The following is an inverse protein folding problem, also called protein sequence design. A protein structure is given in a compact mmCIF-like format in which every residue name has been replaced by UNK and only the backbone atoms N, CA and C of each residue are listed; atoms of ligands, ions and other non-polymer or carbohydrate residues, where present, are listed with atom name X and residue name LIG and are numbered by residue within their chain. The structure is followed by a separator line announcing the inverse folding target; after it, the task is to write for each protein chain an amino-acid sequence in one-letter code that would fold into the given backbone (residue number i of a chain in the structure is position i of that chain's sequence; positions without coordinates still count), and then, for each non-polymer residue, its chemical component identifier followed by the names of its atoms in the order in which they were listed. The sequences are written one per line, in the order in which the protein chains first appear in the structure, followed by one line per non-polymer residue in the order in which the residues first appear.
data_IF_053341150477
#
_entry.id   IF_053341150477
#
_cell.length_a   1.000
_cell.length_b   1.000
_cell.length_c   1.000
_cell.angle_alpha   90.00
_cell.angle_beta   90.00
_cell.angle_gamma   90.00
#
_symmetry.space_group_name_H-M   'P 1'
#
loop_
_entity.id
_entity.type
_entity.pdbx_description
1 polymer ?
#
# COMPACT_ATOMS: atom_id res chain seq x y z
N UNK A 1 -6.42 12.35 21.17
CA UNK A 1 -5.39 12.44 19.72
C UNK A 1 -4.17 12.55 20.74
N UNK A 2 -2.98 12.14 20.80
CA UNK A 2 -2.15 12.30 21.12
C UNK A 2 -0.90 13.16 20.47
N UNK A 3 -1.13 14.90 20.69
CA UNK A 3 -0.01 16.22 20.13
C UNK A 3 1.37 15.12 19.73
N UNK A 4 1.78 15.09 18.46
CA UNK A 4 2.70 14.80 18.36
C UNK A 4 3.80 15.24 18.84
N UNK A 5 3.93 16.63 19.11
CA UNK A 5 5.09 17.92 19.27
C UNK A 5 5.12 17.77 21.00
N UNK A 6 3.98 17.83 21.62
CA UNK A 6 3.68 18.10 23.42
C UNK A 6 3.38 16.65 23.80
N UNK A 7 3.08 15.46 23.23
CA UNK A 7 2.85 14.48 23.91
C UNK A 7 1.55 14.10 24.46
N UNK A 8 0.74 15.47 24.60
CA UNK A 8 -0.42 15.53 25.66
C UNK A 8 -1.22 15.36 24.85
N UNK A 9 -2.31 14.29 25.33
CA UNK A 9 -3.41 13.71 24.80
C UNK A 9 -4.77 15.02 25.06
N UNK A 10 -4.89 15.57 23.75
CA UNK A 10 -5.53 16.60 23.39
C UNK A 10 -6.92 15.76 22.93
N UNK A 11 -8.41 16.45 23.46
CA UNK A 11 -9.73 16.03 22.83
C UNK A 11 -9.92 16.79 21.41
N UNK A 12 -11.06 16.31 20.20
CA UNK A 12 -11.16 17.23 19.63
C UNK A 12 -12.02 18.41 19.89
N UNK A 13 -12.82 18.44 20.94
CA UNK A 13 -13.07 19.42 21.54
C UNK A 13 -12.45 20.66 21.85
N UNK A 14 -11.04 20.67 22.18
CA UNK A 14 -10.24 21.12 22.75
C UNK A 14 -9.46 21.96 22.04
N UNK A 15 -9.37 21.28 21.23
CA UNK A 15 -8.83 22.03 19.46
C UNK A 15 -9.44 23.44 19.13
N UNK A 16 -8.81 24.59 19.54
CA UNK A 16 -9.49 26.07 18.56
C UNK A 16 -8.73 25.97 17.32
N UNK A 17 -9.93 26.71 16.45
CA UNK A 17 -9.31 26.38 15.18
C UNK A 17 -8.46 25.29 14.39
N UNK A 18 -8.27 23.80 14.90
CA UNK A 18 -7.28 23.00 14.48
C UNK A 18 -6.17 22.71 15.19
N UNK A 19 -6.09 23.74 15.81
CA UNK A 19 -4.35 23.60 16.74
C UNK A 19 -4.53 22.99 18.14
N UNK A 20 -3.07 22.52 18.50
CA UNK A 20 -3.08 21.92 19.94
C UNK A 20 -2.95 23.43 21.35
N UNK A 21 -4.05 23.30 21.80
CA UNK A 21 -4.21 24.46 22.84
C UNK A 21 -2.60 24.67 23.74
N UNK A 22 -2.02 23.21 23.51
CA UNK A 22 -0.95 23.81 24.19
C UNK A 22 0.79 23.98 24.01
N UNK A 23 0.56 23.59 22.54
CA UNK A 23 1.62 24.29 21.70
C UNK A 23 1.58 24.73 20.30
N UNK A 24 0.21 24.94 20.35
CA UNK A 24 0.10 26.00 18.31
C UNK A 24 -0.20 24.97 17.41
N UNK A 25 0.36 23.56 17.33
CA UNK A 25 0.65 22.62 16.63
C UNK A 25 -0.62 22.50 16.16
N UNK A 26 -1.00 21.94 13.96
CA UNK A 26 -2.02 21.84 13.44
C UNK A 26 -2.21 20.67 13.75
N UNK A 27 -3.09 20.06 14.76
CA UNK A 27 -3.36 18.59 14.82
C UNK A 27 -4.19 18.22 14.12
N UNK A 28 -5.24 18.99 13.56
CA UNK A 28 -6.48 18.62 12.64
C UNK A 28 -5.88 18.98 11.23
N UNK A 29 -4.88 19.36 10.44
CA UNK A 29 -4.65 19.35 9.17
C UNK A 29 -3.32 17.90 9.37
N UNK A 30 -2.52 17.73 10.30
CA UNK A 30 -1.85 16.95 10.32
C UNK A 30 -2.51 14.96 9.81
N UNK A 31 -3.97 15.26 11.05
CA UNK A 31 -4.76 13.96 11.09
C UNK A 31 -5.54 14.17 9.42
N UNK A 32 -5.87 15.36 9.09
CA UNK A 32 -5.98 14.75 7.69
C UNK A 32 -5.58 14.53 6.80
N UNK A 33 -4.48 14.73 6.49
CA UNK A 33 -3.61 14.35 5.63
C UNK A 33 -2.87 13.19 5.93
N UNK A 34 -2.53 12.73 7.17
CA UNK A 34 -2.53 11.07 7.67
C UNK A 34 -3.87 10.32 7.11
N UNK A 35 -4.93 10.60 7.52
CA UNK A 35 -6.14 10.17 6.95
C UNK A 35 -6.72 9.50 5.30
N UNK A 36 -5.96 11.03 4.85
CA UNK A 36 -5.88 10.17 3.31
C UNK A 36 -4.86 9.01 2.72
N UNK A 37 -3.86 9.33 3.33
CA UNK A 37 -2.97 8.18 3.34
C UNK A 37 -3.20 7.14 3.49
N UNK A 38 -4.07 6.86 5.12
CA UNK A 38 -4.60 5.79 5.11
C UNK A 38 -5.50 5.35 3.84
N UNK A 39 -6.62 5.80 3.73
CA UNK A 39 -7.39 5.71 3.35
C UNK A 39 -7.06 4.70 1.63
N UNK A 40 -6.20 5.55 1.18
CA UNK A 40 -5.60 4.94 0.04
C UNK A 40 -4.75 3.37 -0.06
N UNK A 41 -4.31 3.78 1.36
CA UNK A 41 -3.65 2.31 1.30
C UNK A 41 -4.57 1.17 1.80
N UNK A 42 -5.41 1.56 2.65
CA UNK A 42 -6.56 0.89 2.51
C UNK A 42 -7.16 0.20 1.64
N UNK A 43 -7.92 1.11 0.68
CA UNK A 43 -8.39 0.80 -0.25
C UNK A 43 -7.40 0.17 -1.26
N UNK A 44 -6.17 0.02 -1.04
CA UNK A 44 -5.43 -0.87 -2.49
C UNK A 44 -5.05 -2.23 -1.47
N UNK A 45 -5.51 -1.92 -0.28
CA UNK A 45 -5.55 -3.19 0.05
C UNK A 45 -7.17 -4.51 0.12
N UNK A 46 -7.62 -3.54 -0.24
CA UNK A 46 -9.46 -4.11 -0.37
C UNK A 46 -9.41 -4.35 -1.69
N UNK A 47 -8.65 -3.84 -2.73
CA UNK A 47 -8.99 -3.93 -4.11
C UNK A 47 -7.52 -5.35 -4.00
N UNK A 48 -6.66 -5.93 -3.78
CA UNK A 48 -5.90 -7.12 -3.98
C UNK A 48 -6.73 -8.50 -2.97
N UNK A 49 -7.52 -7.71 -1.95
CA UNK A 49 -8.51 -8.82 -1.23
C UNK A 49 -10.09 -9.18 -2.28
N UNK A 50 -10.24 -7.95 -3.08
CA UNK A 50 -11.28 -8.42 -4.20
C UNK A 50 -10.59 -9.71 -5.12
N UNK A 51 -9.48 -9.53 -5.30
CA UNK A 51 -9.04 -10.34 -6.73
C UNK A 51 -8.81 -11.80 -5.94
N UNK A 52 -8.39 -12.10 -4.53
CA UNK A 52 -8.56 -13.28 -4.12
C UNK A 52 -10.06 -13.86 -4.04
N UNK A 53 -10.74 -12.77 -3.85
CA UNK A 53 -12.48 -13.57 -3.36
C UNK A 53 -13.11 -13.94 -4.67
N UNK A 54 -12.71 -12.85 -5.80
CA UNK A 54 -13.47 -13.44 -7.14
C UNK A 54 -12.67 -14.84 -7.67
N UNK A 55 -11.31 -15.37 -7.29
CA UNK A 55 -10.52 -16.63 -7.79
C UNK A 55 -11.53 -17.94 -6.75
N UNK A 56 -12.04 -17.59 -5.57
CA UNK A 56 -12.10 -18.27 -4.52
C UNK A 56 -13.76 -18.73 -4.67
N UNK A 57 -14.49 -17.33 -5.34
CA UNK A 57 -15.87 -17.47 -6.17
C UNK A 57 -15.85 -18.54 -7.18
N UNK A 58 -14.79 -18.38 -8.28
CA UNK A 58 -14.42 -19.31 -8.97
C UNK A 58 -14.57 -20.70 -9.12
N UNK A 59 -13.68 -21.15 -8.52
CA UNK A 59 -13.08 -22.04 -7.55
C UNK A 59 -14.68 -23.09 -6.95
N UNK A 60 -15.04 -22.71 -5.91
CA UNK A 60 -15.92 -23.01 -5.29
C UNK A 60 -17.49 -22.81 -5.89
N UNK A 61 -17.99 -21.91 -6.62
CA UNK A 61 -19.29 -21.90 -6.77
C UNK A 61 -19.21 -22.12 -8.65
N UNK A 62 -18.32 -21.64 -9.44
CA UNK A 62 -18.56 -21.81 -11.01
C UNK A 62 -17.88 -22.56 -11.61
N UNK A 63 -16.78 -23.62 -11.13
CA UNK A 63 -15.99 -24.52 -11.72
C UNK A 63 -15.14 -24.25 -12.79
N UNK A 64 -14.64 -22.71 -12.83
CA UNK A 64 -13.48 -22.61 -13.54
C UNK A 64 -12.53 -23.38 -14.49
N UNK A 65 -12.90 -23.65 -15.43
CA UNK A 65 -11.97 -24.66 -16.33
C UNK A 65 -11.08 -22.95 -17.25
N UNK A 66 -9.58 -23.33 -16.93
CA UNK A 66 -8.79 -22.28 -17.62
C UNK A 66 -8.18 -22.50 -19.05
N UNK A 67 -8.50 -21.73 -19.87
CA UNK A 67 -8.27 -22.04 -21.50
C UNK A 67 -6.86 -22.66 -21.67
N UNK A 68 -5.65 -22.37 -20.79
CA UNK A 68 -4.51 -23.43 -21.10
C UNK A 68 -3.95 -23.89 -19.84
N UNK A 69 -5.05 -24.83 -19.11
CA UNK A 69 -4.76 -25.64 -18.38
C UNK A 69 -3.79 -26.81 -18.50
N UNK A 70 -2.86 -27.03 -17.94
CA UNK A 70 -1.90 -28.02 -18.32
C UNK A 70 -0.78 -27.90 -19.09
N UNK A 71 -0.29 -26.60 -20.05
CA UNK A 71 0.55 -25.96 -20.52
C UNK A 71 1.50 -25.63 -19.63
N UNK A 72 3.15 -25.04 -20.04
CA UNK A 72 3.94 -24.89 -19.16
C UNK A 72 3.85 -23.63 -18.45
N UNK A 73 3.08 -23.65 -17.44
CA UNK A 73 2.25 -22.46 -16.36
C UNK A 73 4.12 -22.51 -15.54
N UNK A 74 4.75 -23.19 -15.38
CA UNK A 74 5.55 -22.88 -14.46
C UNK A 74 6.33 -22.15 -15.57
N UNK A 75 6.91 -21.91 -16.55
CA UNK A 75 7.82 -21.18 -17.00
C UNK A 75 7.24 -20.05 -17.03
N UNK A 76 5.93 -19.51 -17.07
CA UNK A 76 5.52 -18.14 -17.38
C UNK A 76 5.35 -17.32 -16.12
N UNK A 77 4.84 -18.57 -14.93
CA UNK A 77 4.87 -18.29 -13.84
C UNK A 77 6.27 -17.64 -12.90
N UNK A 78 7.51 -18.56 -13.21
CA UNK A 78 8.88 -17.78 -12.90
C UNK A 78 9.35 -16.72 -13.98
N UNK A 79 8.59 -16.50 -15.28
CA UNK A 79 9.12 -15.33 -15.50
C UNK A 79 8.06 -13.73 -14.74
N UNK A 80 7.27 -14.11 -14.69
CA UNK A 80 6.30 -13.05 -13.92
C UNK A 80 6.74 -12.76 -12.28
N UNK A 81 7.22 -13.94 -11.45
CA UNK A 81 7.94 -13.74 -10.26
C UNK A 81 9.44 -12.83 -10.28
N UNK A 82 10.19 -13.59 -11.68
CA UNK A 82 10.97 -12.19 -11.67
C UNK A 82 10.83 -11.12 -11.87
N UNK A 83 10.00 -11.35 -12.78
CA UNK A 83 9.42 -9.37 -12.99
C UNK A 83 8.86 -9.02 -11.19
N UNK A 84 7.99 -9.57 -10.66
CA UNK A 84 7.66 -9.16 -9.67
C UNK A 84 8.94 -8.61 -8.07
N UNK A 85 10.18 -9.48 -8.55
CA UNK A 85 11.15 -9.25 -7.66
C UNK A 85 11.77 -8.03 -8.53
N UNK A 86 12.37 -7.90 -9.97
CA UNK A 86 12.42 -6.75 -10.09
C UNK A 86 11.61 -5.58 -9.61
N UNK A 87 10.24 -5.31 -9.87
CA UNK A 87 9.08 -4.03 -9.72
C UNK A 87 9.56 -4.01 -7.61
N UNK A 88 9.78 -5.16 -7.09
CA UNK A 88 10.14 -5.14 -5.61
C UNK A 88 11.25 -4.18 -5.51
N UNK A 89 12.73 -4.80 -6.28
CA UNK A 89 13.97 -4.09 -6.44
C UNK A 89 14.05 -2.22 -6.62
N UNK A 90 13.33 -2.55 -7.85
CA UNK A 90 12.45 -0.75 -8.00
C UNK A 90 12.04 -0.01 -7.48
N UNK A 91 11.35 -0.11 -6.88
CA UNK A 91 10.51 0.15 -5.26
C UNK A 91 11.33 0.72 -4.27
N UNK A 92 12.39 -0.28 -3.90
CA UNK A 92 12.90 -0.02 -2.96
C UNK A 92 13.91 1.29 -3.41
N UNK A 93 14.79 0.90 -4.50
CA UNK A 93 15.73 2.08 -5.29
C UNK A 93 14.54 3.62 -5.29
N UNK A 94 13.64 3.36 -5.35
CA UNK A 94 12.93 5.03 -5.75
C UNK A 94 12.33 5.23 -4.61
N UNK A 95 11.85 4.46 -3.36
CA UNK A 95 11.56 5.05 -1.72
C UNK A 95 13.31 5.41 -1.11
N UNK A 96 14.24 4.80 -1.78
CA UNK A 96 15.44 5.51 -0.85
C UNK A 96 16.34 6.68 -1.72
N UNK A 97 15.53 7.15 -3.18
CA UNK A 97 16.19 8.48 -3.49
C UNK A 97 14.91 9.27 -3.15
N UNK A 98 13.63 9.17 -3.25
CA UNK A 98 12.76 10.14 -2.77
C UNK A 98 12.81 10.71 -1.46
N UNK A 99 13.33 9.73 -0.56
CA UNK A 99 13.27 10.16 1.02
C UNK A 99 13.80 11.14 1.12
N UNK A 100 15.12 11.67 0.54
CA UNK A 100 15.58 13.29 0.68
C UNK A 100 15.09 14.06 0.40
N UNK A 101 13.87 14.00 -0.39
CA UNK A 101 13.81 15.31 -1.37
C UNK A 101 12.35 15.89 -1.23
N UNK A 102 11.74 15.72 0.10
CA UNK A 102 9.92 15.29 0.14
C UNK A 102 9.56 16.42 1.12
N UNK A 103 8.80 17.44 -0.07
CA UNK A 103 7.66 18.23 0.35
C UNK A 103 6.14 17.11 0.76
N UNK A 104 5.49 17.48 1.11
CA UNK A 104 4.51 16.57 1.63
C UNK A 104 3.08 16.26 0.29
N UNK A 105 3.57 17.17 -0.77
CA UNK A 105 2.55 16.85 -2.04
C UNK A 105 3.68 15.37 -2.83
N UNK A 106 4.45 15.27 -2.55
CA UNK A 106 5.58 14.57 -3.71
C UNK A 106 5.66 13.48 -2.23
N UNK A 107 5.11 13.34 -1.95
CA UNK A 107 5.45 11.92 -0.18
C UNK A 107 3.66 11.64 -0.97
N UNK A 108 2.60 12.38 -0.71
CA UNK A 108 1.46 11.44 -1.21
C UNK A 108 1.78 11.14 -2.64
N UNK A 109 1.95 11.44 -3.76
CA UNK A 109 2.27 10.87 -5.03
C UNK A 109 3.28 9.96 -5.04
N UNK A 110 4.37 9.97 -3.92
CA UNK A 110 5.48 8.54 -4.16
C UNK A 110 4.30 7.31 -3.45
N UNK A 111 3.37 7.25 -2.69
CA UNK A 111 2.75 6.79 -1.85
C UNK A 111 1.66 5.46 -2.73
N UNK A 112 1.30 7.02 -3.51
CA UNK A 112 0.14 6.08 -4.24
C UNK A 112 0.74 5.40 -5.34
N UNK A 113 2.29 5.95 -6.11
CA UNK A 113 2.99 4.92 -6.89
C UNK A 113 3.73 3.99 -6.57
N UNK A 114 3.76 4.06 -5.22
CA UNK A 114 4.31 2.24 -4.42
C UNK A 114 3.54 1.75 -4.54
N UNK A 115 2.03 2.06 -3.87
CA UNK A 115 1.29 0.99 -3.91
C UNK A 115 0.48 0.85 -4.97
N UNK A 116 0.31 1.34 -6.05
CA UNK A 116 0.37 0.68 -7.47
C UNK A 116 1.61 -0.56 -7.81
N UNK A 117 2.65 0.33 -7.91
CA UNK A 117 3.65 -0.95 -7.72
C UNK A 117 3.03 -1.84 -6.95
N UNK A 118 2.66 -2.43 -5.58
CA UNK A 118 2.67 -3.20 -4.51
C UNK A 118 1.13 -3.72 -4.72
N UNK A 119 0.64 -3.55 -5.62
CA UNK A 119 -0.76 -4.52 -6.90
C UNK A 119 -0.41 -4.91 -8.01
N UNK A 120 0.48 -4.80 -8.46
CA UNK A 120 0.93 -5.60 -9.69
C UNK A 120 1.32 -7.19 -9.59
N UNK A 121 1.74 -7.50 -8.83
CA UNK A 121 2.17 -9.10 -8.28
C UNK A 121 0.82 -9.65 -8.24
N UNK A 122 -0.41 -9.11 -7.35
CA UNK A 122 -1.71 -9.48 -7.35
C UNK A 122 -2.26 -9.77 -8.45
N UNK A 123 -2.23 -8.71 -9.37
CA UNK A 123 -2.76 -8.84 -10.88
C UNK A 123 -1.97 -10.02 -11.98
N UNK A 124 -0.47 -9.93 -11.45
CA UNK A 124 -0.05 -11.15 -11.88
C UNK A 124 -0.44 -12.88 -11.29
N UNK A 125 -0.73 -12.33 -10.31
CA UNK A 125 -1.14 -13.90 -9.46
C UNK A 125 -2.97 -14.18 -10.20
N UNK A 126 -3.14 -12.99 -10.49
CA UNK A 126 -4.78 -12.98 -10.93
C UNK A 126 -4.84 -14.05 -12.52
N UNK A 127 -4.10 -13.28 -13.56
CA UNK A 127 -3.92 -13.57 -14.62
C UNK A 127 -3.31 -14.80 -14.49
N UNK A 128 -2.30 -15.50 -14.02
CA UNK A 128 -1.90 -16.52 -13.58
C UNK A 128 -2.94 -17.79 -13.46
N UNK A 129 -4.14 -17.31 -12.54
CA UNK A 129 -5.19 -17.78 -12.24
C UNK A 129 -5.95 -17.78 -13.29
N UNK A 130 -6.55 -16.47 -14.02
CA UNK A 130 -7.05 -17.17 -15.54
C UNK A 130 -6.78 -17.62 -16.51
N UNK A 131 -5.55 -17.51 -16.96
CA UNK A 131 -5.17 -18.17 -18.29
C UNK A 131 -4.72 -19.86 -17.89
N UNK A 132 -4.35 -19.97 -16.47
CA UNK A 132 -3.90 -21.44 -16.56
C UNK A 132 -4.60 -22.24 -15.08
N UNK A 133 -4.99 -21.54 -14.47
CA UNK A 133 -6.32 -22.00 -13.22
C UNK A 133 -5.05 -22.64 -12.50
N UNK A 134 -3.76 -21.63 -12.32
CA UNK A 134 -3.00 -21.95 -11.33
C UNK A 134 -3.40 -20.92 -10.26
N UNK A 135 -4.20 -22.26 -8.72
CA UNK A 135 -4.32 -21.67 -7.69
C UNK A 135 -2.61 -20.98 -6.65
N UNK A 136 -1.88 -22.01 -7.11
CA UNK A 136 -0.66 -21.96 -6.48
C UNK A 136 0.27 -20.34 -6.88
N UNK A 137 0.11 -20.18 -7.83
CA UNK A 137 0.94 -18.67 -8.30
C UNK A 137 -0.15 -17.84 -7.75
N UNK A 138 -1.16 -18.03 -7.73
CA UNK A 138 -2.17 -16.48 -7.69
C UNK A 138 -1.88 -16.40 -5.83
N UNK A 139 -1.48 -17.69 -5.23
CA UNK A 139 -1.65 -17.28 -3.61
C UNK A 139 -0.22 -16.41 -3.03
N UNK A 140 0.87 -17.02 -4.25
CA UNK A 140 2.38 -16.99 -3.56
C UNK A 140 2.02 -15.15 -4.68
N UNK A 141 1.70 -14.66 -5.49
CA UNK A 141 1.67 -13.29 -5.90
C UNK A 141 0.73 -12.19 -5.25
N UNK A 142 -0.11 -12.85 -4.68
CA UNK A 142 -0.95 -12.24 -3.31
C UNK A 142 0.00 -12.18 -2.16
N UNK A 143 0.36 -13.15 -2.11
CA UNK A 143 1.16 -12.89 -0.18
C UNK A 143 2.49 -12.00 -1.07
N UNK A 144 3.05 -11.98 -1.79
CA UNK A 144 4.12 -11.14 -3.10
C UNK A 144 4.03 -9.71 -2.25
N UNK A 145 2.74 -9.30 -2.88
CA UNK A 145 1.72 -7.99 -2.91
C UNK A 145 1.38 -7.67 -1.51
N UNK A 146 0.86 -7.90 -0.35
CA UNK A 146 0.85 -8.28 0.46
C UNK A 146 1.54 -7.88 1.87
N UNK A 147 2.89 -8.40 1.40
CA UNK A 147 4.14 -8.26 1.93
C UNK A 147 4.55 -7.01 1.84
N UNK A 148 4.28 -6.45 0.16
CA UNK A 148 4.71 -5.16 -0.03
C UNK A 148 3.45 -3.62 0.35
N UNK A 149 2.69 -4.09 0.78
CA UNK A 149 1.49 -2.91 1.08
C UNK A 149 2.26 -3.30 2.64
N UNK A 150 2.20 -4.15 3.39
CA UNK A 150 2.28 -4.16 4.89
C UNK A 150 4.20 -3.46 5.08
N UNK A 151 5.12 -4.12 4.47
CA UNK A 151 6.21 -2.45 4.17
C UNK A 151 5.70 -1.21 4.34
N UNK A 152 4.88 -1.14 3.14
CA UNK A 152 4.36 0.53 3.21
C UNK A 152 3.73 1.25 4.04
N UNK A 153 3.23 -0.08 4.95
CA UNK A 153 2.42 0.27 5.89
C UNK A 153 3.37 0.75 7.19
N UNK A 154 3.90 -0.17 7.16
CA UNK A 154 5.38 -0.51 8.75
C UNK A 154 6.11 1.09 8.46
N UNK A 155 6.01 1.67 7.20
CA UNK A 155 7.42 2.77 6.94
C UNK A 155 6.43 4.07 7.30
N UNK A 156 4.86 3.71 7.43
CA UNK A 156 4.16 5.19 7.55
C UNK A 156 4.47 6.27 8.67
N UNK A 157 5.00 5.21 10.51
CA UNK A 157 5.16 5.73 11.27
C UNK A 157 6.54 6.92 10.96
N UNK A 158 7.76 6.87 10.14
CA UNK A 158 8.74 7.22 9.95
C UNK A 158 8.35 8.70 8.97
N UNK A 159 7.28 8.67 8.16
CA UNK A 159 7.18 9.64 7.02
C UNK A 159 5.97 10.32 7.65
N UNK A 160 4.94 10.00 9.00
CA UNK A 160 4.46 11.08 10.23
C UNK A 160 5.31 12.04 10.61
N UNK A 161 6.47 11.39 11.03
CA UNK A 161 7.50 12.40 11.76
C UNK A 161 8.07 13.44 10.47
N UNK A 162 8.07 13.16 9.63
CA UNK A 162 8.81 13.81 8.25
C UNK A 162 7.29 15.11 8.16
N UNK A 163 6.33 14.78 7.87
CA UNK A 163 5.04 15.60 7.83
C UNK A 163 4.96 16.97 9.35
N UNK A 164 4.94 15.81 10.19
CA UNK A 164 5.15 16.41 11.68
C UNK A 164 6.24 17.96 11.80
N UNK A 165 7.50 17.66 11.39
CA UNK A 165 8.71 18.23 11.16
C UNK A 165 8.23 19.25 10.32
N UNK A 166 7.62 19.34 9.01
CA UNK A 166 7.19 20.30 7.64
C UNK A 166 6.04 21.11 8.28
N UNK A 167 5.50 20.67 9.10
CA UNK A 167 4.01 21.40 9.88
C UNK A 167 4.63 22.23 11.01
N UNK A 168 5.88 22.16 11.17
CA UNK A 168 6.02 23.17 12.53
C UNK A 168 6.97 23.95 11.74
N UNK A 169 7.82 24.48 10.64
CA UNK A 169 8.58 24.96 9.82
C UNK A 169 7.41 26.20 9.84
N UNK A 170 6.23 25.84 8.83
CA UNK A 170 5.34 26.58 8.29
C UNK A 170 4.47 27.23 9.36
#
# INVERSE_FOLDING_TARGET
MLCPQCQQGVQTRELRGGECPYCGFPCEELNRRVSHIQVILAALFVSTLIYGIIVAVLELYIGYEAPNAGESEAVFGTALMGAAAGIFVASLIFERRTRNAMTIERWRQTMAILGAIAEMPAIFGLLMYLLFGSLQWMVLFLGVSWMLMLRLGMRLPAALRGIAECLRTT
#
